data_IF_797387429147
#
_entry.id   IF_797387429147
#
_cell.length_a   1.000
_cell.length_b   1.000
_cell.length_c   1.000
_cell.angle_alpha   90.00
_cell.angle_beta   90.00
_cell.angle_gamma   90.00
#
_symmetry.space_group_name_H-M   'P 1'
#
loop_
_entity.id
_entity.type
_entity.pdbx_description
1 polymer ?
#
# COMPACT_ATOMS: atom_id res chain seq x y z
N UNK A 1 -21.43 -9.69 -7.66
CA UNK A 1 -22.08 -10.15 -9.02
C UNK A 1 -23.28 -9.82 -8.78
N UNK A 2 -23.27 -9.34 -9.97
CA UNK A 2 -25.21 -8.25 -10.08
C UNK A 2 -26.61 -9.46 -10.03
N UNK A 3 -27.22 -9.58 -8.67
CA UNK A 3 -28.48 -10.33 -9.22
C UNK A 3 -29.22 -9.28 -10.06
N UNK A 4 -29.77 -10.13 -11.42
CA UNK A 4 -30.68 -9.79 -12.49
C UNK A 4 -31.75 -9.79 -11.95
N UNK A 5 -33.26 -8.90 -11.75
CA UNK A 5 -34.52 -9.07 -11.35
C UNK A 5 -34.75 -9.70 -12.80
N UNK A 6 -36.06 -10.74 -12.74
CA UNK A 6 -36.06 -12.10 -13.55
C UNK A 6 -37.40 -11.34 -14.26
N UNK A 7 -38.27 -10.61 -13.65
CA UNK A 7 -39.52 -9.49 -14.21
C UNK A 7 -39.03 -8.74 -15.53
N UNK A 8 -37.64 -8.74 -15.91
CA UNK A 8 -37.38 -8.13 -17.53
C UNK A 8 -37.09 -9.20 -18.64
N UNK A 9 -36.92 -10.62 -18.40
CA UNK A 9 -36.77 -11.55 -19.22
C UNK A 9 -37.72 -11.93 -20.20
N UNK A 10 -37.55 -10.93 -21.59
CA UNK A 10 -38.25 -11.58 -22.53
C UNK A 10 -38.21 -12.84 -22.92
N UNK A 11 -36.81 -13.15 -23.15
CA UNK A 11 -36.63 -14.72 -23.55
C UNK A 11 -35.99 -15.54 -22.40
N UNK A 12 -36.47 -16.37 -21.92
CA UNK A 12 -35.98 -17.14 -20.91
C UNK A 12 -34.72 -17.97 -21.58
N UNK A 13 -34.16 -18.42 -22.44
CA UNK A 13 -33.26 -18.78 -22.90
C UNK A 13 -33.62 -20.14 -23.59
N UNK A 14 -34.40 -20.71 -23.00
CA UNK A 14 -34.99 -22.19 -23.44
C UNK A 14 -35.43 -22.27 -25.18
N UNK A 15 -34.86 -22.97 -26.07
CA UNK A 15 -35.30 -23.41 -26.87
C UNK A 15 -36.20 -24.33 -27.17
N UNK A 16 -37.13 -24.61 -27.65
CA UNK A 16 -37.65 -26.30 -28.20
C UNK A 16 -37.04 -26.65 -29.80
N UNK A 17 -36.84 -27.65 -29.99
CA UNK A 17 -36.42 -27.93 -31.39
C UNK A 17 -37.39 -28.07 -31.93
N UNK A 18 -37.07 -27.41 -33.85
CA UNK A 18 -37.76 -26.41 -34.52
C UNK A 18 -38.99 -27.08 -35.07
N UNK A 19 -39.42 -28.96 -35.31
CA UNK A 19 -40.41 -29.34 -35.25
C UNK A 19 -41.34 -30.43 -34.15
N UNK A 20 -40.78 -30.12 -32.56
CA UNK A 20 -41.25 -30.10 -31.16
C UNK A 20 -42.78 -30.42 -31.21
N UNK A 21 -43.57 -29.07 -31.84
CA UNK A 21 -44.76 -29.13 -31.72
C UNK A 21 -45.36 -29.45 -33.21
N UNK A 22 -45.15 -29.54 -33.82
CA UNK A 22 -45.45 -30.50 -34.77
C UNK A 22 -45.15 -31.61 -35.19
N UNK A 23 -44.17 -32.08 -34.83
CA UNK A 23 -44.03 -34.07 -34.12
C UNK A 23 -44.93 -34.82 -32.93
N UNK A 24 -45.34 -33.32 -32.13
CA UNK A 24 -45.72 -33.98 -31.19
C UNK A 24 -46.91 -34.90 -30.66
N UNK A 25 -48.25 -34.75 -31.68
CA UNK A 25 -49.27 -35.41 -31.52
C UNK A 25 -48.96 -37.03 -32.41
N UNK A 26 -48.16 -36.44 -33.51
CA UNK A 26 -47.77 -38.43 -33.74
C UNK A 26 -46.88 -39.04 -32.82
N UNK A 27 -46.05 -38.09 -32.68
CA UNK A 27 -45.20 -39.05 -31.39
C UNK A 27 -46.21 -39.46 -29.93
N UNK A 28 -46.79 -38.39 -29.75
CA UNK A 28 -47.71 -38.86 -28.43
C UNK A 28 -48.79 -40.25 -28.76
N UNK A 29 -49.48 -40.37 -29.71
CA UNK A 29 -49.97 -41.01 -30.23
C UNK A 29 -49.30 -42.42 -30.61
N UNK A 30 -48.17 -42.30 -31.33
CA UNK A 30 -47.13 -43.58 -31.40
C UNK A 30 -47.00 -44.36 -30.10
N UNK A 31 -46.70 -43.60 -29.00
CA UNK A 31 -46.11 -44.07 -27.79
C UNK A 31 -47.33 -44.57 -27.21
N UNK A 32 -48.76 -44.47 -27.20
CA UNK A 32 -49.85 -44.15 -26.60
C UNK A 32 -50.06 -46.27 -27.38
N UNK A 33 -50.42 -46.22 -28.26
CA UNK A 33 -50.51 -47.03 -29.24
C UNK A 33 -49.26 -48.36 -29.16
N UNK A 34 -47.88 -48.14 -28.92
CA UNK A 34 -46.97 -48.99 -28.28
C UNK A 34 -47.27 -48.66 -26.94
N UNK A 35 -47.47 -48.67 -25.79
CA UNK A 35 -47.92 -48.42 -24.80
C UNK A 35 -48.95 -50.02 -24.12
N UNK A 36 -49.98 -50.00 -25.10
CA UNK A 36 -51.14 -51.05 -25.33
C UNK A 36 -50.39 -52.10 -25.85
N UNK A 37 -49.81 -52.23 -26.48
CA UNK A 37 -48.79 -52.94 -27.02
C UNK A 37 -47.66 -54.05 -26.54
N UNK A 38 -46.89 -53.33 -25.68
CA UNK A 38 -46.14 -53.44 -24.71
C UNK A 38 -46.29 -53.94 -23.36
N UNK A 39 -46.40 -54.83 -22.51
CA UNK A 39 -47.35 -54.54 -21.28
C UNK A 39 -45.83 -54.71 -20.18
N UNK A 40 -44.38 -54.64 -20.89
CA UNK A 40 -43.25 -54.81 -20.03
C UNK A 40 -42.19 -53.79 -20.76
N UNK A 41 -41.73 -52.47 -19.94
CA UNK A 41 -40.62 -51.95 -20.30
C UNK A 41 -39.85 -52.45 -20.93
N UNK A 42 -39.17 -53.89 -21.00
CA UNK A 42 -38.05 -54.26 -21.45
C UNK A 42 -37.25 -54.30 -21.01
N UNK A 43 -37.21 -53.16 -19.66
CA UNK A 43 -35.49 -53.08 -18.75
C UNK A 43 -36.11 -53.53 -17.33
N UNK A 44 -35.13 -55.06 -17.56
CA UNK A 44 -35.51 -55.56 -15.76
C UNK A 44 -33.96 -55.20 -15.43
N UNK A 45 -33.80 -54.75 -14.40
CA UNK A 45 -33.25 -54.56 -12.98
C UNK A 45 -32.34 -56.00 -13.30
N UNK A 46 -31.14 -56.34 -12.66
CA UNK A 46 -30.40 -57.55 -12.74
C UNK A 46 -30.84 -58.25 -11.07
N UNK A 47 -30.66 -59.17 -11.07
CA UNK A 47 -30.84 -60.46 -10.37
C UNK A 47 -30.13 -59.97 -8.95
N UNK A 48 -30.16 -59.61 -7.93
CA UNK A 48 -29.90 -58.66 -6.52
C UNK A 48 -28.99 -57.36 -6.74
N UNK A 49 -29.73 -56.41 -7.58
CA UNK A 49 -29.11 -55.42 -7.74
C UNK A 49 -29.20 -54.57 -7.00
N UNK A 50 -30.54 -54.35 -6.05
CA UNK A 50 -30.86 -53.64 -5.19
C UNK A 50 -30.11 -54.29 -3.55
N UNK A 51 -29.89 -55.45 -3.64
CA UNK A 51 -29.21 -56.41 -2.74
C UNK A 51 -27.47 -56.15 -2.57
N UNK A 52 -26.96 -55.56 -3.43
CA UNK A 52 -25.66 -55.59 -3.85
C UNK A 52 -25.67 -53.99 -4.05
N UNK A 53 -26.53 -53.16 -3.99
CA UNK A 53 -26.54 -51.76 -4.38
C UNK A 53 -25.77 -51.02 -3.48
N UNK A 54 -26.37 -51.21 -2.12
CA UNK A 54 -25.83 -50.74 -0.50
C UNK A 54 -24.15 -50.87 -0.28
N UNK A 55 -23.85 -51.79 -1.22
CA UNK A 55 -22.09 -52.77 -0.48
C UNK A 55 -21.30 -51.81 -1.91
N UNK A 56 -22.36 -51.63 -2.81
CA UNK A 56 -21.65 -50.98 -4.33
C UNK A 56 -21.11 -49.80 -3.87
N UNK A 57 -22.15 -48.97 -3.40
CA UNK A 57 -22.15 -47.53 -2.94
C UNK A 57 -20.66 -47.48 -1.85
N UNK A 58 -20.98 -48.43 -1.20
CA UNK A 58 -19.81 -48.15 0.50
C UNK A 58 -18.53 -48.70 -0.20
N UNK A 59 -18.91 -49.30 -1.44
CA UNK A 59 -17.05 -49.48 -1.72
C UNK A 59 -16.72 -48.73 -2.49
N UNK A 60 -17.32 -47.65 -3.22
CA UNK A 60 -17.18 -46.98 -3.99
C UNK A 60 -16.66 -45.71 -3.09
N UNK A 61 -17.70 -45.54 -1.76
CA UNK A 61 -17.50 -44.13 -1.36
C UNK A 61 -16.16 -44.27 -0.19
N UNK A 62 -15.76 -45.61 0.30
CA UNK A 62 -14.84 -46.10 0.76
C UNK A 62 -13.41 -46.02 0.24
N UNK A 63 -13.05 -45.80 -1.44
CA UNK A 63 -12.55 -46.05 -2.19
C UNK A 63 -12.10 -44.04 -2.08
N UNK A 64 -11.99 -43.79 -0.90
CA UNK A 64 -11.47 -42.42 -0.94
C UNK A 64 -10.22 -42.16 -1.65
N UNK A 65 -10.32 -42.09 -3.15
CA UNK A 65 -8.66 -41.55 -3.69
C UNK A 65 -8.85 -40.14 -3.05
N UNK A 66 -7.59 -40.33 -1.91
CA UNK A 66 -7.33 -39.36 -1.39
C UNK A 66 -6.56 -38.63 -3.05
N UNK A 67 -7.97 -37.23 -3.05
CA UNK A 67 -7.47 -36.58 -4.10
C UNK A 67 -6.02 -36.04 -3.85
N UNK A 68 -5.45 -36.26 -5.02
CA UNK A 68 -3.73 -35.55 -5.08
C UNK A 68 -3.42 -34.32 -4.08
N UNK A 69 -3.52 -34.63 -3.36
CA UNK A 69 -3.57 -32.89 -2.24
C UNK A 69 -2.10 -32.90 -2.58
N UNK A 70 -2.03 -31.28 -3.13
CA UNK A 70 -0.40 -30.78 -3.18
C UNK A 70 -0.19 -30.09 -2.49
N UNK A 71 0.84 -30.65 -1.26
CA UNK A 71 0.92 -29.38 -0.67
C UNK A 71 1.61 -28.19 -1.19
N UNK A 72 1.06 -27.17 -0.89
CA UNK A 72 0.99 -25.94 -1.93
C UNK A 72 2.53 -25.29 -1.62
N UNK A 73 3.37 -25.48 -0.62
CA UNK A 73 4.36 -24.36 0.17
C UNK A 73 5.27 -25.49 0.64
N UNK A 74 6.37 -25.41 0.57
CA UNK A 74 7.30 -25.99 1.77
C UNK A 74 8.38 -24.39 2.02
N UNK A 75 7.77 -24.90 3.31
CA UNK A 75 8.69 -23.53 4.25
C UNK A 75 9.98 -23.44 4.05
N UNK A 76 10.66 -24.58 3.46
CA UNK A 76 11.56 -24.20 3.38
C UNK A 76 12.84 -23.47 2.01
N UNK A 77 11.62 -23.31 1.31
CA UNK A 77 12.16 -22.69 -0.43
C UNK A 77 11.52 -20.97 0.39
N UNK A 78 10.24 -20.60 1.09
CA UNK A 78 9.96 -19.49 1.32
C UNK A 78 10.91 -18.91 2.77
N UNK A 79 11.84 -19.57 3.47
CA UNK A 79 12.47 -19.31 4.23
C UNK A 79 13.93 -18.21 3.69
N UNK A 80 14.27 -18.71 2.85
CA UNK A 80 15.37 -18.13 1.86
C UNK A 80 15.02 -16.65 1.24
N UNK A 81 13.84 -16.87 0.06
CA UNK A 81 13.40 -15.76 -0.55
C UNK A 81 12.87 -14.30 0.23
N UNK A 82 12.34 -15.06 2.13
CA UNK A 82 11.83 -13.74 3.11
C UNK A 82 13.25 -13.46 3.50
N UNK A 83 14.11 -14.23 3.65
CA UNK A 83 15.73 -13.50 4.35
C UNK A 83 15.85 -12.36 2.96
N UNK A 84 16.25 -12.89 1.96
CA UNK A 84 16.57 -11.97 0.69
C UNK A 84 15.93 -10.49 0.69
N UNK A 85 14.27 -11.18 0.80
CA UNK A 85 13.36 -9.73 0.71
C UNK A 85 13.55 -9.10 2.27
N UNK A 86 13.58 -9.47 3.21
CA UNK A 86 14.25 -8.53 4.14
C UNK A 86 15.16 -7.67 4.53
N UNK A 87 16.56 -8.40 4.23
CA UNK A 87 17.47 -7.92 3.37
C UNK A 87 17.67 -6.62 2.80
N UNK A 88 16.84 -6.80 1.48
CA UNK A 88 16.38 -5.73 0.89
C UNK A 88 15.89 -4.43 1.29
N UNK A 89 14.69 -5.13 2.32
CA UNK A 89 13.96 -4.21 2.43
C UNK A 89 14.40 -3.27 3.72
N UNK A 90 15.59 -3.80 4.41
CA UNK A 90 16.46 -2.98 5.48
C UNK A 90 17.41 -2.35 4.51
N UNK A 91 18.04 -2.91 3.96
CA UNK A 91 19.13 -1.86 2.96
C UNK A 91 18.38 -1.04 2.20
N UNK A 92 17.16 -1.03 2.12
CA UNK A 92 16.39 -0.02 1.11
C UNK A 92 15.81 1.17 2.43
N UNK A 93 15.70 0.66 3.52
CA UNK A 93 15.50 1.88 4.61
C UNK A 93 17.00 2.39 5.34
N UNK A 94 17.70 1.64 5.47
CA UNK A 94 19.09 2.08 6.30
C UNK A 94 19.65 3.28 5.15
N UNK A 95 20.14 2.94 3.37
CA UNK A 95 20.50 3.54 2.49
C UNK A 95 19.33 4.58 2.10
N UNK A 96 18.43 4.86 2.18
CA UNK A 96 17.10 5.92 1.27
C UNK A 96 16.89 6.42 2.50
N UNK A 97 16.79 6.30 3.41
CA UNK A 97 16.30 7.36 4.81
C UNK A 97 17.59 8.39 5.23
N UNK A 98 17.75 8.98 4.42
CA UNK A 98 18.84 10.00 4.26
C UNK A 98 18.14 11.33 4.93
N UNK A 99 18.68 10.99 6.36
CA UNK A 99 18.39 12.35 7.19
C UNK A 99 18.92 13.23 6.54
N UNK A 100 19.00 14.46 6.32
CA UNK A 100 20.26 15.48 5.92
C UNK A 100 21.27 15.62 6.50
N UNK A 101 22.45 15.98 5.57
CA UNK A 101 23.95 15.56 6.33
C UNK A 101 23.84 16.86 7.20
N UNK A 102 24.15 16.44 8.43
CA UNK A 102 24.01 17.09 10.14
C UNK A 102 25.70 17.95 9.70
N UNK A 103 24.80 19.24 8.99
CA UNK A 103 25.29 20.40 8.77
C UNK A 103 25.75 21.11 10.09
N UNK A 104 27.38 21.76 10.35
CA UNK A 104 27.36 22.54 11.42
C UNK A 104 26.25 23.52 11.96
N UNK A 105 26.32 24.15 10.37
CA UNK A 105 25.43 25.10 10.24
C UNK A 105 23.78 24.69 11.51
N UNK A 106 23.09 23.76 10.99
CA UNK A 106 22.17 23.30 11.59
C UNK A 106 22.48 22.84 13.22
N UNK A 107 23.35 22.80 13.66
CA UNK A 107 23.50 22.26 15.07
C UNK A 107 23.96 23.86 15.79
N UNK A 108 24.68 24.62 15.33
CA UNK A 108 25.07 25.81 15.20
C UNK A 108 24.55 27.12 15.77
N UNK A 109 23.39 27.35 15.33
CA UNK A 109 22.37 28.78 15.42
C UNK A 109 21.51 28.31 16.40
N UNK A 110 20.84 27.54 16.42
CA UNK A 110 19.54 27.12 17.58
C UNK A 110 20.45 26.71 19.14
N UNK A 111 21.73 25.89 18.99
CA UNK A 111 22.17 25.70 20.17
C UNK A 111 22.90 26.81 20.62
N UNK A 112 23.65 27.87 19.96
CA UNK A 112 24.72 28.77 20.06
C UNK A 112 23.30 30.12 20.76
N UNK A 113 22.07 29.87 19.98
CA UNK A 113 21.03 31.18 20.36
C UNK A 113 20.71 30.67 21.96
N UNK A 114 20.44 29.39 21.89
CA UNK A 114 20.24 29.17 23.73
C UNK A 114 21.36 29.47 24.69
N UNK A 115 22.36 29.12 24.34
CA UNK A 115 23.60 29.56 24.96
C UNK A 115 23.48 30.97 25.52
N UNK A 116 23.19 31.85 24.23
CA UNK A 116 23.13 33.32 24.56
C UNK A 116 22.49 33.92 25.36
N UNK A 117 21.51 33.22 25.35
CA UNK A 117 19.92 33.46 25.70
C UNK A 117 20.33 33.05 27.40
N UNK A 118 20.50 32.20 27.15
CA UNK A 118 20.86 31.09 28.53
C UNK A 118 21.71 31.25 29.71
N UNK A 119 22.88 32.08 29.17
CA UNK A 119 23.90 32.62 30.25
C UNK A 119 24.04 34.09 30.06
N UNK A 120 24.54 34.67 31.33
CA UNK A 120 24.30 35.60 31.73
C UNK A 120 25.52 36.38 31.28
N UNK A 121 25.46 36.61 29.52
CA UNK A 121 26.66 37.03 29.28
C UNK A 121 27.37 38.41 29.22
N UNK A 122 28.22 38.66 29.94
CA UNK A 122 28.36 40.64 30.22
C UNK A 122 29.14 41.01 28.84
N UNK A 123 28.85 42.56 28.64
CA UNK A 123 29.36 43.10 27.57
C UNK A 123 30.94 43.50 27.04
N UNK A 124 31.97 42.78 28.53
CA UNK A 124 32.88 42.97 28.31
C UNK A 124 33.77 41.20 28.07
N UNK A 125 32.95 40.29 28.28
CA UNK A 125 33.14 39.20 27.26
C UNK A 125 32.83 38.53 26.12
N UNK A 126 31.93 39.50 25.30
CA UNK A 126 31.78 39.85 24.14
C UNK A 126 32.73 40.97 23.47
N UNK A 127 33.32 41.56 24.27
CA UNK A 127 34.07 42.91 23.78
C UNK A 127 35.85 42.03 23.53
N UNK A 128 36.11 41.04 24.52
CA UNK A 128 37.08 39.78 24.59
C UNK A 128 37.37 39.52 23.23
N UNK A 129 36.26 39.05 22.49
CA UNK A 129 36.41 38.82 21.03
C UNK A 129 37.08 39.56 20.40
N UNK A 130 36.31 40.63 20.33
CA UNK A 130 36.94 41.32 18.90
C UNK A 130 38.26 42.04 19.31
N UNK A 131 39.10 41.91 20.80
CA UNK A 131 40.16 42.33 20.76
C UNK A 131 41.39 41.57 20.89
N UNK A 132 41.19 40.47 19.75
CA UNK A 132 41.99 39.99 19.04
C UNK A 132 41.84 39.89 17.62
N UNK A 133 40.68 40.69 17.09
CA UNK A 133 40.58 40.96 15.45
C UNK A 133 41.30 41.68 15.12
N UNK A 134 42.18 41.65 13.98
CA UNK A 134 43.12 42.36 13.83
C UNK A 134 42.09 43.32 12.77
N UNK A 135 41.87 44.48 12.62
CA UNK A 135 41.26 45.54 12.20
C UNK A 135 41.32 45.50 10.83
N UNK A 136 42.63 44.77 10.03
CA UNK A 136 42.90 45.06 8.72
C UNK A 136 41.92 43.87 8.10
N UNK A 137 41.23 43.03 8.78
CA UNK A 137 40.42 41.91 7.88
C UNK A 137 38.94 43.09 8.14
N UNK A 138 38.82 44.20 9.02
CA UNK A 138 37.41 44.81 8.60
C UNK A 138 36.85 45.48 7.48
N UNK A 139 38.51 46.06 6.88
CA UNK A 139 38.23 46.37 5.41
C UNK A 139 37.67 45.94 4.37
N UNK A 140 37.66 44.47 4.73
CA UNK A 140 37.13 43.49 3.58
C UNK A 140 35.52 43.56 3.31
N UNK A 141 34.95 43.87 4.79
CA UNK A 141 33.55 44.30 4.62
C UNK A 141 32.81 45.28 3.76
N UNK A 142 32.11 44.68 2.85
CA UNK A 142 31.49 45.74 2.01
C UNK A 142 30.20 46.43 3.24
N UNK A 143 30.28 47.40 3.66
CA UNK A 143 29.51 47.85 4.83
C UNK A 143 28.51 48.43 3.98
N UNK A 144 27.71 48.46 3.14
CA UNK A 144 26.77 49.31 2.95
C UNK A 144 25.88 49.90 3.07
N UNK A 145 26.58 51.21 4.15
CA UNK A 145 26.05 52.00 4.74
C UNK A 145 25.20 52.90 4.28
N UNK A 146 23.93 52.89 4.48
CA UNK A 146 22.78 53.91 3.87
C UNK A 146 23.25 55.31 4.76
N UNK A 147 23.50 56.53 4.24
CA UNK A 147 22.94 57.53 4.20
C UNK A 147 22.33 57.97 5.20
N UNK A 148 20.79 58.13 5.17
CA UNK A 148 19.73 58.27 5.37
C UNK A 148 20.19 57.55 7.35
N UNK A 149 19.90 56.46 7.11
CA UNK A 149 20.06 55.55 8.30
C UNK A 149 20.90 56.32 9.58
N UNK A 150 22.44 56.60 8.42
CA UNK A 150 23.69 57.10 9.29
C UNK A 150 23.53 58.21 10.21
N UNK A 151 22.62 59.06 9.28
CA UNK A 151 22.30 60.76 9.59
C UNK A 151 21.56 60.33 10.85
N UNK A 152 20.28 59.48 10.83
CA UNK A 152 19.64 59.38 12.27
C UNK A 152 20.57 58.86 13.57
N UNK A 153 20.74 57.72 13.26
CA UNK A 153 21.91 57.49 14.27
C UNK A 153 22.67 58.57 14.72
N UNK A 154 23.07 59.29 13.66
CA UNK A 154 24.45 60.67 14.77
C UNK A 154 23.35 61.24 15.42
N UNK A 155 22.33 61.81 14.52
CA UNK A 155 21.09 62.56 15.34
C UNK A 155 20.87 62.13 16.72
N UNK A 156 20.57 61.05 16.91
CA UNK A 156 19.55 60.63 17.93
C UNK A 156 21.07 60.09 18.89
N UNK A 157 22.40 60.05 18.76
CA UNK A 157 22.74 59.45 19.20
C UNK A 157 24.20 60.67 20.12
N UNK A 158 24.89 61.43 19.13
CA UNK A 158 25.77 62.65 19.22
C UNK A 158 25.02 64.49 20.05
N UNK A 159 25.74 63.95 20.82
CA UNK A 159 25.32 64.83 21.68
C UNK A 159 25.85 66.28 21.05
N UNK A 160 25.40 67.37 20.77
CA UNK A 160 26.64 68.73 20.39
C UNK A 160 27.21 69.36 20.83
N UNK A 161 27.37 69.08 22.30
CA UNK A 161 28.30 69.37 23.35
C UNK A 161 29.21 68.65 23.58
N UNK A 162 29.46 67.17 23.07
CA UNK A 162 30.63 66.40 22.19
C UNK A 162 31.60 67.18 21.12
N UNK A 163 31.04 67.86 20.36
CA UNK A 163 31.56 68.41 19.34
C UNK A 163 32.23 69.73 19.39
N UNK A 164 31.93 70.30 20.58
CA UNK A 164 32.23 71.75 20.86
C UNK A 164 33.94 71.76 21.80
N UNK A 165 34.55 70.74 22.43
CA UNK A 165 34.73 70.09 23.72
C UNK A 165 36.06 69.86 22.63
N UNK A 166 36.66 70.14 22.19
CA UNK A 166 38.35 69.87 21.33
C UNK A 166 38.54 71.18 20.70
#
# INVERSE_FOLDING_TARGET
>A
MKKRRIEHIEKTGFKVPETYFKDFEDTLLSELNLKDKVSATGFQVPEDYFESLDESIYSRASKNKQGKVIDLVSFKRTAYTVAVAASLVLMFSVFFNKKEPLTLDSIETASIENYILNEDLETTDIASLFSNVDASNLNDMDVNLNSDSLEDYLLENLDVDDLISN
#
